data_IF_976809704218
#
_entry.id   IF_976809704218
#
_cell.length_a   1.000
_cell.length_b   1.000
_cell.length_c   1.000
_cell.angle_alpha   90.00
_cell.angle_beta   90.00
_cell.angle_gamma   90.00
#
_symmetry.space_group_name_H-M   'P 1'
#
loop_
_entity.id
_entity.type
_entity.pdbx_description
1 polymer ?
#
# COMPACT_ATOMS: atom_id res chain seq x y z
N UNK A 1 -10.46 43.66 17.99
CA UNK A 1 -10.22 42.54 18.33
C UNK A 1 -8.86 41.33 18.32
N UNK A 2 -8.36 40.67 19.22
CA UNK A 2 -7.22 40.71 19.15
C UNK A 2 -7.01 39.12 19.69
N UNK A 3 -6.85 38.69 18.32
CA UNK A 3 -6.51 37.11 18.43
C UNK A 3 -5.87 36.13 19.70
N UNK A 4 -4.88 36.79 20.01
CA UNK A 4 -3.79 35.97 21.15
C UNK A 4 -4.48 36.06 22.30
N UNK A 5 -5.50 37.23 22.60
CA UNK A 5 -6.52 36.78 23.74
C UNK A 5 -7.21 36.17 24.13
N UNK A 6 -7.94 35.50 23.02
CA UNK A 6 -8.66 34.73 22.81
C UNK A 6 -7.87 32.53 23.02
N UNK A 7 -7.08 32.60 22.30
CA UNK A 7 -5.84 32.12 22.67
C UNK A 7 -5.62 31.67 24.08
N UNK A 8 -4.75 32.90 24.58
CA UNK A 8 -4.51 32.44 26.45
C UNK A 8 -5.98 32.11 27.09
N UNK A 9 -6.85 32.70 26.69
CA UNK A 9 -8.31 32.32 27.92
C UNK A 9 -8.55 30.80 27.46
N UNK A 10 -8.73 30.07 26.08
CA UNK A 10 -8.99 28.55 26.26
C UNK A 10 -8.08 28.03 26.80
N UNK A 11 -6.79 28.35 26.24
CA UNK A 11 -5.56 27.33 27.34
C UNK A 11 -5.78 27.13 28.50
N UNK A 12 -6.13 28.74 29.49
CA UNK A 12 -6.08 28.47 30.34
C UNK A 12 -7.21 27.31 31.08
N UNK A 13 -8.39 27.37 30.31
CA UNK A 13 -9.54 26.68 30.80
C UNK A 13 -9.56 25.19 30.62
N UNK A 14 -8.43 25.09 29.95
CA UNK A 14 -8.63 23.40 29.86
C UNK A 14 -7.00 23.06 31.17
N UNK A 15 -6.52 23.78 31.47
CA UNK A 15 -5.41 23.48 32.59
C UNK A 15 -6.31 23.26 33.75
N UNK A 16 -7.03 24.43 34.40
CA UNK A 16 -7.87 24.46 35.35
C UNK A 16 -8.98 23.32 34.76
N UNK A 17 -9.66 23.00 34.49
CA UNK A 17 -10.42 21.52 33.85
C UNK A 17 -9.53 20.23 34.24
N UNK A 18 -8.05 20.41 33.81
CA UNK A 18 -7.48 18.75 34.54
C UNK A 18 -7.08 19.29 35.72
N UNK A 19 -7.05 20.08 36.55
CA UNK A 19 -6.75 20.04 37.97
C UNK A 19 -8.05 19.66 38.98
N UNK A 20 -8.91 20.29 38.09
CA UNK A 20 -9.95 19.79 38.88
C UNK A 20 -10.89 18.69 38.99
N UNK A 21 -10.19 17.55 37.78
CA UNK A 21 -10.36 16.32 37.82
C UNK A 21 -9.52 15.51 38.43
N UNK A 22 -7.78 15.60 38.74
CA UNK A 22 -7.38 15.26 39.75
C UNK A 22 -7.70 15.60 41.75
N UNK A 23 -8.61 16.81 41.82
CA UNK A 23 -9.00 16.81 43.09
C UNK A 23 -9.88 15.74 43.25
N UNK A 24 -10.79 15.61 42.84
CA UNK A 24 -12.27 14.84 43.10
C UNK A 24 -11.97 13.59 43.53
N UNK A 25 -10.18 13.37 43.45
CA UNK A 25 -10.04 11.49 44.08
C UNK A 25 -9.55 11.44 45.68
N UNK A 26 -9.27 12.25 46.24
CA UNK A 26 -9.06 12.01 47.45
C UNK A 26 -9.76 12.24 48.68
N UNK A 27 -11.08 11.46 48.58
CA UNK A 27 -11.53 11.17 49.98
C UNK A 27 -11.92 9.54 50.24
N UNK A 28 -11.08 8.77 51.49
CA UNK A 28 -11.74 7.06 51.20
C UNK A 28 -11.62 7.25 52.71
N UNK A 29 -12.49 7.05 53.53
CA UNK A 29 -12.46 6.70 55.26
C UNK A 29 -11.13 5.72 55.65
N UNK A 30 -10.94 5.75 56.63
CA UNK A 30 -10.13 4.47 57.39
C UNK A 30 -10.91 4.00 58.39
N UNK A 31 -11.22 2.76 57.94
CA UNK A 31 -11.42 1.97 59.11
C UNK A 31 -10.86 0.36 59.27
N UNK A 32 -10.47 -0.26 59.89
CA UNK A 32 -9.60 -1.17 60.79
C UNK A 32 -9.88 -2.37 60.45
N UNK A 33 -9.54 -3.70 59.61
CA UNK A 33 -8.66 -4.56 60.25
C UNK A 33 -9.53 -5.52 59.75
N UNK A 34 -9.27 -7.22 59.18
CA UNK A 34 -8.32 -7.91 58.40
C UNK A 34 -8.60 -9.42 57.79
N UNK A 35 -8.61 -9.59 56.64
CA UNK A 35 -8.85 -10.97 56.10
C UNK A 35 -7.92 -10.96 54.66
N UNK A 36 -7.26 -11.66 54.31
CA UNK A 36 -6.85 -12.78 53.55
C UNK A 36 -6.01 -12.01 52.66
N UNK A 37 -4.93 -12.20 51.97
CA UNK A 37 -4.74 -12.56 50.58
C UNK A 37 -5.22 -12.63 49.62
N UNK A 38 -5.85 -11.45 48.61
CA UNK A 38 -6.22 -12.01 47.29
C UNK A 38 -4.99 -11.58 46.76
N UNK A 39 -4.38 -12.28 45.88
CA UNK A 39 -3.05 -12.10 44.91
C UNK A 39 -4.01 -11.47 43.79
N UNK A 40 -3.72 -9.89 43.29
CA UNK A 40 -4.46 -9.34 42.35
C UNK A 40 -3.76 -9.97 41.36
N UNK A 41 -4.11 -10.82 40.28
CA UNK A 41 -3.49 -10.99 38.95
C UNK A 41 -2.96 -9.07 38.38
N UNK A 42 -1.73 -8.81 38.05
CA UNK A 42 -1.77 -7.60 37.29
C UNK A 42 -2.68 -8.06 35.74
N UNK A 43 -3.29 -7.18 35.30
CA UNK A 43 -3.69 -7.30 34.23
C UNK A 43 -2.91 -6.82 33.55
N UNK A 44 -2.50 -7.26 32.23
CA UNK A 44 -1.51 -7.04 31.25
C UNK A 44 -2.04 -5.46 31.10
N UNK A 45 -1.36 -4.22 31.06
CA UNK A 45 -1.87 -3.36 30.42
C UNK A 45 -2.04 -3.18 29.08
N UNK A 46 -3.50 -2.78 29.01
CA UNK A 46 -4.09 -2.76 27.34
C UNK A 46 -3.22 -2.19 26.73
N UNK A 47 -2.41 -2.00 25.68
CA UNK A 47 -1.89 -1.07 24.78
C UNK A 47 -2.84 -0.67 24.07
N UNK A 48 -3.41 0.59 24.20
CA UNK A 48 -4.08 1.27 23.47
C UNK A 48 -3.43 2.01 22.16
N UNK A 49 -3.60 1.34 21.29
CA UNK A 49 -3.31 1.69 20.07
C UNK A 49 -3.72 2.60 19.58
N UNK A 50 -3.63 4.05 19.53
CA UNK A 50 -4.12 4.76 19.34
C UNK A 50 -3.93 5.07 17.58
N UNK A 51 -5.33 4.43 16.87
CA UNK A 51 -5.40 4.51 15.47
C UNK A 51 -4.56 5.54 14.49
N UNK A 52 -4.45 7.02 15.49
CA UNK A 52 -3.77 7.96 14.74
C UNK A 52 -2.09 7.31 14.78
N UNK A 53 -1.91 7.29 15.83
CA UNK A 53 -0.60 7.03 16.14
C UNK A 53 -0.01 5.95 15.21
N UNK A 54 -0.96 4.71 15.13
CA UNK A 54 -0.85 3.74 14.12
C UNK A 54 -0.43 4.09 12.28
N UNK A 55 -1.55 5.33 11.99
CA UNK A 55 -1.77 5.95 11.36
C UNK A 55 -0.56 6.65 10.62
N UNK A 56 -0.01 7.13 11.62
CA UNK A 56 1.30 8.14 11.31
C UNK A 56 2.90 7.42 10.90
N UNK A 57 2.59 6.17 11.64
CA UNK A 57 3.77 5.37 11.98
C UNK A 57 4.08 4.38 10.59
N UNK A 58 2.45 4.27 10.19
CA UNK A 58 2.30 3.70 8.82
C UNK A 58 2.65 4.41 7.94
N UNK A 59 2.40 5.81 7.74
CA UNK A 59 2.71 6.76 6.77
C UNK A 59 4.30 6.85 6.89
N UNK A 60 4.97 7.05 7.81
CA UNK A 60 6.16 7.35 7.79
C UNK A 60 7.18 5.61 7.03
N UNK A 61 6.55 4.49 7.80
CA UNK A 61 7.06 3.40 6.81
C UNK A 61 6.77 3.21 5.96
N UNK A 62 5.76 3.79 5.02
CA UNK A 62 5.47 4.08 3.96
C UNK A 62 6.41 4.76 2.79
N UNK A 63 6.17 5.97 3.53
CA UNK A 63 7.69 6.98 2.93
C UNK A 63 9.09 6.69 3.07
N UNK A 64 9.50 5.59 3.85
CA UNK A 64 10.80 4.84 3.91
C UNK A 64 11.01 3.99 2.61
N UNK A 65 9.67 3.40 2.63
CA UNK A 65 9.75 2.09 1.60
C UNK A 65 10.01 2.55 0.18
N UNK A 66 8.86 3.98 -0.02
CA UNK A 66 9.04 4.60 -1.16
C UNK A 66 10.59 4.94 -1.81
N UNK A 67 10.87 5.24 -0.38
CA UNK A 67 12.56 6.13 -0.83
C UNK A 67 13.55 4.91 -1.46
N UNK A 68 13.07 4.05 -0.56
CA UNK A 68 14.22 2.24 -1.31
C UNK A 68 13.36 1.95 -2.22
N UNK A 69 12.09 2.45 -3.23
CA UNK A 69 11.82 1.86 -4.57
C UNK A 69 12.78 1.49 -5.51
N UNK A 70 12.95 0.89 -6.10
CA UNK A 70 13.74 0.91 -7.51
C UNK A 70 13.40 2.02 -8.35
N UNK A 71 14.88 2.94 -8.49
CA UNK A 71 14.85 4.15 -9.44
C UNK A 71 14.17 2.93 -11.13
N UNK A 72 13.52 4.55 -11.88
CA UNK A 72 13.36 4.53 -12.86
C UNK A 72 13.85 3.41 -13.80
N UNK A 73 14.98 3.36 -14.04
CA UNK A 73 15.61 2.75 -14.88
C UNK A 73 15.57 1.02 -14.57
N UNK A 74 15.24 0.53 -13.04
CA UNK A 74 15.36 -0.91 -12.72
C UNK A 74 13.68 -1.33 -12.67
N UNK A 75 13.10 -0.46 -13.24
CA UNK A 75 11.68 -1.08 -13.83
C UNK A 75 11.48 -1.74 -14.94
N UNK A 76 10.56 -2.84 -15.21
CA UNK A 76 10.65 -3.37 -16.16
C UNK A 76 10.36 -2.69 -17.56
N UNK A 77 10.93 -2.43 -18.52
CA UNK A 77 10.21 -1.72 -19.83
C UNK A 77 8.90 -2.82 -20.23
N UNK A 78 8.26 -2.10 -21.05
CA UNK A 78 7.23 -2.75 -22.01
C UNK A 78 7.23 -2.25 -23.45
N UNK A 79 7.50 -2.82 -24.66
CA UNK A 79 7.74 -2.74 -25.96
C UNK A 79 6.15 -3.03 -26.40
N UNK A 80 5.51 -3.71 -25.56
CA UNK A 80 4.30 -4.68 -26.38
C UNK A 80 4.70 -5.58 -27.67
N UNK A 81 6.47 -6.22 -27.40
CA UNK A 81 5.95 -7.29 -28.68
C UNK A 81 6.85 -8.48 -28.11
N UNK A 82 6.66 -9.30 -28.36
CA UNK A 82 6.58 -10.65 -27.64
C UNK A 82 5.73 -11.25 -26.80
N UNK A 83 5.60 -13.00 -26.96
CA UNK A 83 5.11 -13.91 -25.93
C UNK A 83 5.25 -13.65 -24.43
N UNK A 84 4.26 -13.64 -23.75
CA UNK A 84 3.72 -13.56 -22.19
C UNK A 84 4.44 -12.21 -21.37
N UNK A 85 5.07 -11.51 -22.53
CA UNK A 85 5.56 -10.56 -21.65
C UNK A 85 4.90 -9.44 -21.38
N UNK A 86 3.31 -9.22 -21.35
CA UNK A 86 2.43 -8.08 -20.81
C UNK A 86 2.39 -8.75 -18.88
N UNK A 87 1.95 -10.52 -18.86
CA UNK A 87 1.93 -10.60 -17.78
C UNK A 87 3.15 -10.78 -16.92
N UNK A 88 4.67 -10.97 -17.46
CA UNK A 88 5.58 -10.38 -16.45
C UNK A 88 5.79 -9.07 -16.03
N UNK A 89 5.28 -8.34 -16.99
CA UNK A 89 5.72 -6.68 -16.97
C UNK A 89 4.64 -6.47 -15.84
N UNK A 90 3.06 -7.04 -15.93
CA UNK A 90 1.87 -6.32 -14.76
C UNK A 90 2.41 -7.21 -13.47
N UNK A 91 3.38 -8.41 -13.68
CA UNK A 91 3.59 -9.18 -11.91
C UNK A 91 4.71 -8.46 -11.71
N UNK A 92 5.70 -8.13 -12.09
CA UNK A 92 6.80 -7.22 -11.98
C UNK A 92 6.86 -6.14 -11.01
N UNK A 93 5.74 -5.49 -11.77
CA UNK A 93 4.47 -4.11 -11.36
C UNK A 93 4.31 -4.45 -9.58
N UNK A 94 3.38 -5.47 -9.93
CA UNK A 94 2.23 -5.55 -8.59
C UNK A 94 3.62 -6.50 -7.47
N UNK A 95 4.48 -7.01 -8.08
CA UNK A 95 5.54 -7.30 -6.65
C UNK A 95 5.92 -5.79 -6.23
N UNK A 96 6.35 -4.83 -7.10
CA UNK A 96 7.05 -3.62 -6.53
C UNK A 96 6.00 -2.79 -5.78
N UNK A 97 4.66 -2.87 -5.78
CA UNK A 97 3.84 -2.44 -5.42
C UNK A 97 3.39 -2.98 -4.02
N UNK A 98 3.45 -4.10 -3.91
CA UNK A 98 3.59 -4.46 -2.75
C UNK A 98 4.73 -4.38 -1.67
N UNK A 99 6.05 -5.26 -1.90
CA UNK A 99 7.25 -5.13 -1.33
C UNK A 99 7.79 -3.32 -0.98
N UNK A 100 7.24 -2.73 -1.56
CA UNK A 100 7.90 -0.96 -1.77
C UNK A 100 6.00 0.23 -1.06
N UNK A 101 5.15 -0.56 -1.03
CA UNK A 101 3.61 -0.34 -0.64
C UNK A 101 3.93 0.86 -1.76
N UNK A 102 4.13 1.28 -3.04
CA UNK A 102 3.95 2.32 -3.75
C UNK A 102 2.50 2.59 -4.22
N UNK A 103 2.05 3.89 -4.07
CA UNK A 103 0.97 4.24 -4.36
C UNK A 103 0.64 4.23 -6.03
N UNK A 104 -0.68 3.96 -6.41
CA UNK A 104 -1.06 4.11 -7.61
C UNK A 104 -0.69 4.95 -8.33
N UNK A 105 -0.76 6.51 -8.03
CA UNK A 105 -0.19 7.75 -8.54
C UNK A 105 1.01 7.77 -9.21
N UNK A 106 2.06 7.03 -8.08
CA UNK A 106 3.58 6.86 -8.97
C UNK A 106 3.48 5.89 -9.77
N UNK A 107 3.36 4.93 -9.93
CA UNK A 107 3.14 3.69 -10.92
C UNK A 107 2.34 3.66 -11.81
N UNK A 108 1.23 5.16 -12.24
CA UNK A 108 0.58 5.52 -13.24
C UNK A 108 1.07 6.81 -14.10
N UNK A 109 1.77 7.89 -13.01
CA UNK A 109 2.72 8.61 -13.59
C UNK A 109 4.27 8.42 -13.94
N UNK A 110 4.69 6.67 -13.67
CA UNK A 110 5.73 6.24 -14.40
C UNK A 110 5.37 5.38 -15.54
N UNK A 111 4.13 5.07 -16.02
CA UNK A 111 3.82 4.25 -16.80
C UNK A 111 4.58 4.43 -18.67
N UNK A 112 4.63 6.20 -18.78
CA UNK A 112 4.70 6.71 -19.67
C UNK A 112 6.15 6.17 -20.42
N UNK A 113 6.75 6.28 -19.36
CA UNK A 113 8.07 6.19 -19.58
C UNK A 113 8.76 4.45 -19.26
N UNK A 114 7.86 3.69 -18.82
CA UNK A 114 7.97 2.37 -19.03
C UNK A 114 7.54 1.29 -20.38
N UNK A 115 6.82 2.54 -21.23
CA UNK A 115 6.37 1.90 -22.06
C UNK A 115 7.41 2.34 -23.63
N UNK A 116 7.61 1.61 -24.19
CA UNK A 116 8.00 1.86 -25.51
C UNK A 116 7.66 1.23 -26.54
N UNK A 117 8.11 1.58 -28.00
CA UNK A 117 7.72 1.33 -29.35
C UNK A 117 6.30 1.08 -29.31
N UNK A 118 5.55 -0.14 -30.07
CA UNK A 118 4.42 -0.20 -30.42
C UNK A 118 3.01 0.72 -29.16
N UNK A 119 3.49 -0.10 -27.87
CA UNK A 119 3.46 0.02 -26.51
C UNK A 119 2.83 1.33 -26.13
N UNK A 120 4.18 2.11 -26.37
CA UNK A 120 4.33 3.95 -25.80
C UNK A 120 2.92 4.36 -26.76
N UNK A 121 3.01 4.12 -28.18
CA UNK A 121 2.12 4.76 -28.80
C UNK A 121 0.15 4.32 -28.62
N UNK A 122 0.29 3.06 -28.78
CA UNK A 122 -1.25 2.53 -27.78
C UNK A 122 -1.58 3.09 -26.17
N UNK A 123 -0.59 3.43 -25.73
CA UNK A 123 -0.78 4.18 -24.16
C UNK A 123 -1.14 5.77 -24.55
N UNK A 124 -0.79 6.43 -25.00
CA UNK A 124 -0.97 7.88 -25.37
C UNK A 124 -2.55 7.94 -26.03
N UNK A 125 -2.62 6.99 -26.62
CA UNK A 125 -4.06 7.09 -27.48
C UNK A 125 -4.94 6.62 -25.60
N UNK A 126 -5.07 5.77 -25.86
CA UNK A 126 -6.08 5.29 -24.52
C UNK A 126 -6.21 6.21 -23.13
N UNK A 127 -4.70 7.19 -23.04
CA UNK A 127 -4.57 7.81 -21.93
C UNK A 127 -5.60 8.94 -22.40
N UNK A 128 -5.27 9.74 -23.71
CA UNK A 128 -6.16 10.74 -24.25
C UNK A 128 -7.61 10.08 -23.93
N UNK A 129 -7.98 9.29 -24.31
CA UNK A 129 -9.42 9.00 -24.44
C UNK A 129 -9.99 8.75 -22.84
N UNK A 130 -9.23 7.64 -22.36
CA UNK A 130 -10.14 7.49 -21.44
C UNK A 130 -9.47 8.02 -19.73
N UNK A 131 -8.81 9.78 -19.84
CA UNK A 131 -7.95 10.65 -18.91
C UNK A 131 -7.13 9.88 -17.76
N UNK A 132 -7.17 10.05 -16.67
CA UNK A 132 -6.49 9.43 -15.70
C UNK A 132 -7.11 8.24 -14.77
N UNK A 133 -6.55 7.16 -15.00
CA UNK A 133 -6.97 6.33 -14.20
C UNK A 133 -6.28 5.03 -13.26
N UNK A 134 -6.49 4.53 -12.45
CA UNK A 134 -5.84 3.49 -11.37
C UNK A 134 -4.82 2.80 -12.09
N UNK A 135 -4.09 1.69 -11.28
CA UNK A 135 -3.25 0.63 -11.56
C UNK A 135 -3.99 -0.06 -12.40
N UNK A 136 -5.01 -0.59 -11.27
CA UNK A 136 -5.84 -1.99 -11.59
C UNK A 136 -6.17 -1.64 -12.78
N UNK A 137 -6.88 -0.66 -13.45
CA UNK A 137 -7.59 -0.53 -14.75
C UNK A 137 -7.03 -0.98 -15.88
N UNK A 138 -5.76 0.13 -15.48
CA UNK A 138 -4.72 -0.13 -16.75
C UNK A 138 -3.75 -1.44 -16.92
N UNK A 139 -3.93 -2.49 -16.00
CA UNK A 139 -3.83 -3.99 -15.61
C UNK A 139 -4.84 -4.80 -16.76
N UNK A 140 -6.21 -4.23 -16.44
CA UNK A 140 -6.92 -4.49 -17.40
C UNK A 140 -7.23 -4.29 -18.91
N UNK A 141 -6.70 -3.23 -19.25
CA UNK A 141 -6.63 -2.32 -20.38
C UNK A 141 -5.33 -3.50 -21.03
N UNK A 142 -4.04 -3.56 -20.35
CA UNK A 142 -3.00 -4.29 -21.05
C UNK A 142 -3.10 -6.07 -20.91
N UNK A 143 -4.07 -6.26 -20.38
CA UNK A 143 -4.57 -8.00 -20.13
C UNK A 143 -5.96 -7.81 -21.71
N UNK A 144 -6.56 -7.01 -21.78
CA UNK A 144 -7.41 -6.98 -23.05
C UNK A 144 -7.05 -6.49 -23.96
N UNK A 145 -5.82 -6.11 -24.60
CA UNK A 145 -4.59 -5.58 -25.57
C UNK A 145 -4.26 -6.63 -25.69
N UNK A 146 -3.55 -7.13 -24.87
CA UNK A 146 -2.13 -7.99 -25.74
C UNK A 146 -2.73 -9.63 -25.10
N UNK A 147 -3.87 -10.09 -24.08
CA UNK A 147 -3.99 -11.25 -23.30
C UNK A 147 -5.44 -12.13 -24.39
N UNK A 148 -5.53 -11.48 -25.51
CA UNK A 148 -6.61 -11.82 -26.48
C UNK A 148 -6.84 -13.65 -26.65
N UNK A 149 -8.05 -13.94 -26.57
CA UNK A 149 -8.18 -15.48 -27.23
C UNK A 149 -7.06 -16.11 -28.31
N UNK A 150 -6.33 -15.50 -29.45
CA UNK A 150 -5.38 -15.76 -30.21
C UNK A 150 -4.21 -15.67 -29.62
N UNK A 151 -3.51 -15.09 -28.53
CA UNK A 151 -2.54 -15.07 -27.54
C UNK A 151 -2.93 -16.41 -26.67
N UNK A 152 -4.01 -16.77 -26.07
CA UNK A 152 -4.27 -18.04 -25.40
C UNK A 152 -4.41 -19.30 -26.00
N UNK A 153 -4.59 -18.75 -26.90
CA UNK A 153 -4.56 -20.28 -27.84
C UNK A 153 -3.25 -20.40 -28.29
N UNK A 154 -2.25 -19.76 -28.48
CA UNK A 154 -0.83 -19.94 -28.67
C UNK A 154 -0.36 -20.15 -27.30
N UNK A 155 -0.28 -19.65 -26.33
CA UNK A 155 -0.11 -20.36 -24.80
C UNK A 155 -0.03 -21.77 -25.02
N UNK A 156 -1.56 -22.26 -25.15
CA UNK A 156 -2.00 -23.66 -24.64
C UNK A 156 -1.26 -24.69 -25.56
N UNK A 157 -0.71 -24.28 -27.17
CA UNK A 157 -0.68 -25.01 -28.39
C UNK A 157 1.15 -24.60 -28.00
N UNK A 158 1.77 -24.04 -27.65
CA UNK A 158 3.00 -24.02 -26.96
C UNK A 158 3.22 -24.81 -25.84
N UNK A 159 2.59 -24.94 -24.63
CA UNK A 159 2.41 -25.79 -23.68
C UNK A 159 2.22 -27.16 -24.49
N UNK A 160 1.28 -27.66 -24.73
CA UNK A 160 1.07 -28.93 -25.05
C UNK A 160 2.36 -29.68 -26.14
N UNK A 161 2.82 -28.55 -27.03
CA UNK A 161 3.97 -29.03 -27.78
C UNK A 161 5.26 -29.02 -27.21
N UNK A 162 5.16 -28.53 -25.86
CA UNK A 162 6.46 -28.46 -24.75
C UNK A 162 6.66 -29.87 -24.20
N UNK A 163 5.85 -31.02 -24.48
CA UNK A 163 5.36 -32.07 -23.63
C UNK A 163 6.85 -32.75 -24.11
N UNK A 164 7.60 -33.12 -22.77
CA UNK A 164 9.42 -34.22 -23.42
C UNK A 164 8.91 -35.36 -23.65
N UNK A 165 8.78 -35.90 -24.96
CA UNK A 165 8.62 -37.05 -25.85
C UNK A 165 10.10 -37.79 -25.81
N UNK A 166 10.19 -39.15 -25.57
CA UNK A 166 11.40 -40.24 -25.33
C UNK A 166 12.10 -40.35 -26.34
N UNK A 167 10.77 -39.47 -27.74
CA UNK A 167 10.94 -40.02 -28.83
C UNK A 167 12.11 -38.48 -29.61
N UNK A 168 11.38 -37.94 -29.08
CA UNK A 168 12.40 -35.87 -29.81
C UNK A 168 12.95 -35.71 -28.79
N UNK A 169 13.45 -35.98 -27.42
CA UNK A 169 14.52 -35.44 -26.64
C UNK A 169 15.50 -36.30 -26.94
N UNK A 170 16.30 -36.79 -26.78
CA UNK A 170 17.33 -37.92 -26.82
C UNK A 170 18.55 -36.83 -26.01
N UNK A 171 18.80 -37.62 -25.16
CA UNK A 171 19.99 -36.62 -23.92
C UNK A 171 21.08 -36.67 -24.53
#
# INVERSE_FOLDING_TARGET
MNLKDDIQSETRLITEKMDKMNEASLDMPKLSTPFSCIRIAVEPKQEIKNPFITYLSQQENNRVLIGEAPQLKEWPIFTGEGEYYHMLFIKTIDMFQEYYAIPDELITSRLHSLFEKYAKRWYYVIRQTNGKNTWSWWKQEIITKWGNDAWRYKIENAFENSFFGPDKDKP
#
